data_IF_845439248506
#
_entry.id   IF_845439248506
#
_cell.length_a   1.000
_cell.length_b   1.000
_cell.length_c   1.000
_cell.angle_alpha   90.00
_cell.angle_beta   90.00
_cell.angle_gamma   90.00
#
_symmetry.space_group_name_H-M   'P 1'
#
loop_
_entity.id
_entity.type
_entity.pdbx_description
1 polymer ?
#
# COMPACT_ATOMS: atom_id res chain seq x y z
N UNK A 1 -12.80 -4.95 -8.89
CA UNK A 1 -12.19 -4.13 -7.88
C UNK A 1 -10.73 -4.11 -7.87
N UNK A 2 -10.22 -5.29 -8.28
CA UNK A 2 -8.53 -4.81 -8.17
C UNK A 2 -7.77 -3.80 -9.38
N UNK A 3 -8.44 -3.39 -10.17
CA UNK A 3 -8.11 -1.94 -11.08
C UNK A 3 -8.36 -0.52 -10.57
N UNK A 4 -9.41 -0.55 -9.15
CA UNK A 4 -9.61 0.61 -8.68
C UNK A 4 -8.30 0.86 -7.41
N UNK A 5 -8.10 -0.27 -6.95
CA UNK A 5 -6.65 -0.79 -5.89
C UNK A 5 -5.73 -0.31 -6.54
N UNK A 6 -5.52 -0.88 -7.42
CA UNK A 6 -4.30 -0.76 -8.28
C UNK A 6 -3.90 0.94 -8.76
N UNK A 7 -4.93 1.63 -9.28
CA UNK A 7 -4.71 2.88 -9.70
C UNK A 7 -4.71 3.88 -8.35
N UNK A 8 -5.46 3.76 -7.60
CA UNK A 8 -4.99 4.26 -6.13
C UNK A 8 -3.75 4.22 -5.24
N UNK A 9 -3.44 3.34 -5.29
CA UNK A 9 -1.81 2.36 -4.99
C UNK A 9 -1.17 3.62 -6.10
N UNK A 10 -1.12 3.54 -7.33
CA UNK A 10 -0.41 4.47 -8.25
C UNK A 10 -0.31 6.18 -7.86
N UNK A 11 -2.17 6.41 -7.51
CA UNK A 11 -1.69 7.71 -7.27
C UNK A 11 -1.49 7.92 -5.49
N UNK A 12 -0.65 7.31 -5.14
CA UNK A 12 -0.27 6.94 -3.55
C UNK A 12 -1.16 6.90 -2.25
N UNK A 13 -2.41 6.51 -2.56
CA UNK A 13 -3.10 6.26 -1.43
C UNK A 13 -2.68 4.67 -0.57
N UNK A 14 -2.91 4.91 0.47
CA UNK A 14 -2.40 3.87 1.53
C UNK A 14 -3.69 3.11 2.29
N UNK A 15 -3.46 1.93 2.20
CA UNK A 15 -4.51 0.88 2.20
C UNK A 15 -3.92 0.33 3.68
N UNK A 16 -4.89 -0.17 4.88
CA UNK A 16 -4.37 -0.72 5.80
C UNK A 16 -5.65 -1.05 6.56
N UNK A 17 -5.38 -1.36 8.26
CA UNK A 17 -5.74 -1.72 9.48
C UNK A 17 -4.90 -1.03 10.31
N UNK A 18 -6.04 -0.01 11.61
CA UNK A 18 -4.93 0.42 12.53
C UNK A 18 -4.79 -0.16 13.43
N UNK A 19 -5.68 -1.29 13.99
CA UNK A 19 -5.69 -2.56 14.66
C UNK A 19 -4.65 -3.31 14.55
N UNK A 20 -4.32 -4.05 13.10
CA UNK A 20 -3.02 -4.92 13.40
C UNK A 20 -2.01 -3.96 12.56
N UNK A 21 -2.33 -2.43 12.34
CA UNK A 21 -1.30 -1.84 12.24
C UNK A 21 -0.47 -2.30 10.98
N UNK A 22 -1.29 -2.81 10.20
CA UNK A 22 -0.80 -2.98 8.64
C UNK A 22 -0.83 -2.11 7.10
N UNK A 23 -0.27 -1.72 6.49
CA UNK A 23 -0.18 -1.09 5.53
C UNK A 23 -0.09 -1.41 4.63
N UNK A 24 0.42 -1.11 3.58
CA UNK A 24 0.68 -1.18 1.94
C UNK A 24 0.42 0.26 1.10
N UNK A 25 1.49 0.49 0.87
CA UNK A 25 1.46 1.80 0.07
C UNK A 25 2.75 2.01 -1.21
N UNK A 26 2.40 2.97 -2.10
CA UNK A 26 3.29 3.19 -3.08
C UNK A 26 4.65 4.01 -2.65
N UNK A 27 5.44 3.73 -2.21
CA UNK A 27 6.47 4.54 -1.78
C UNK A 27 7.00 6.29 -3.13
N UNK A 28 7.10 6.92 -2.22
CA UNK A 28 7.54 8.21 -3.27
C UNK A 28 8.28 8.31 -4.42
N UNK A 29 9.28 7.13 -4.31
CA UNK A 29 10.22 7.17 -4.94
C UNK A 29 10.42 6.26 -6.08
N UNK A 30 8.89 5.78 -6.04
CA UNK A 30 8.51 4.73 -6.78
C UNK A 30 7.42 4.99 -8.08
N UNK A 31 7.17 6.59 -7.68
CA UNK A 31 6.31 7.14 -8.90
C UNK A 31 6.89 7.25 -10.01
N UNK A 32 6.18 7.25 -11.37
CA UNK A 32 6.78 6.95 -12.31
C UNK A 32 7.35 5.68 -12.98
N UNK A 33 7.71 5.14 -12.31
CA UNK A 33 8.18 3.71 -12.32
C UNK A 33 7.73 3.09 -13.48
N UNK A 34 8.43 2.38 -14.25
CA UNK A 34 8.39 1.11 -15.17
C UNK A 34 7.27 0.06 -14.38
N UNK A 35 8.21 0.02 -13.30
CA UNK A 35 7.42 -1.69 -12.44
C UNK A 35 7.91 -1.01 -11.25
N UNK A 36 6.56 -0.42 -10.99
CA UNK A 36 7.09 0.22 -9.04
C UNK A 36 7.44 -1.08 -8.30
N UNK A 37 7.77 -0.62 -7.18
CA UNK A 37 8.26 -1.67 -5.90
C UNK A 37 6.87 -0.95 -4.87
N UNK A 38 5.91 -1.61 -4.52
CA UNK A 38 5.48 -1.31 -3.15
C UNK A 38 6.27 -1.71 -2.12
N UNK A 39 5.08 -1.14 -0.83
CA UNK A 39 5.79 -1.76 0.51
C UNK A 39 4.45 -2.22 1.39
N UNK A 40 4.83 -3.14 2.00
CA UNK A 40 3.98 -3.93 2.91
C UNK A 40 5.17 -3.65 4.59
N UNK A 41 4.04 -2.59 5.26
CA UNK A 41 4.73 -2.48 6.34
C UNK A 41 3.71 -2.78 7.86
N UNK A 42 4.37 -3.66 8.64
CA UNK A 42 3.83 -4.60 10.00
C UNK A 42 4.32 -3.80 11.19
N UNK A 43 4.02 -3.82 12.37
CA UNK A 43 4.90 -4.50 13.21
C UNK A 43 6.37 -4.84 13.31
N UNK A 44 6.01 -5.90 12.49
CA UNK A 44 7.77 -7.04 12.79
C UNK A 44 8.62 -6.44 11.88
N UNK A 45 8.06 -5.28 10.45
CA UNK A 45 8.96 -4.51 9.70
C UNK A 45 8.26 -4.61 8.08
N UNK A 46 9.33 -4.25 7.15
CA UNK A 46 8.78 -3.97 6.17
C UNK A 46 9.39 -4.89 4.74
N UNK A 47 7.87 -4.73 4.19
CA UNK A 47 8.71 -5.69 3.01
C UNK A 47 8.39 -5.27 1.49
N UNK A 48 8.91 -5.48 0.10
CA UNK A 48 8.98 -5.06 -0.85
C UNK A 48 7.56 -6.20 -1.41
N UNK A 49 6.93 -5.52 -2.24
CA UNK A 49 5.99 -6.19 -3.21
C UNK A 49 5.86 -5.60 -4.63
N UNK A 50 5.26 -6.36 -5.33
CA UNK A 50 4.76 -6.35 -6.60
C UNK A 50 3.41 -5.84 -6.27
N UNK A 51 3.01 -5.18 -7.52
CA UNK A 51 2.00 -4.75 -7.44
C UNK A 51 0.52 -5.69 -7.42
N UNK A 52 0.96 -7.09 -8.14
CA UNK A 52 -0.19 -8.30 -8.15
C UNK A 52 -0.04 -8.95 -6.59
N UNK A 53 1.13 -8.69 -5.64
CA UNK A 53 1.10 -9.16 -4.68
C UNK A 53 0.47 -8.56 -3.62
N UNK A 54 1.06 -6.68 -3.54
CA UNK A 54 0.01 -5.53 -2.54
C UNK A 54 -1.72 -5.72 -2.98
N UNK A 55 -2.17 -6.32 -4.56
CA UNK A 55 -3.37 -6.35 -4.43
C UNK A 55 -3.75 -7.88 -3.62
N UNK A 56 -3.00 -8.88 -3.97
CA UNK A 56 -3.44 -10.44 -2.98
C UNK A 56 -3.23 -9.53 -1.30
N UNK A 57 -2.74 -9.01 -0.97
CA UNK A 57 -2.42 -8.66 0.45
C UNK A 57 -3.29 -7.92 0.62
N UNK A 58 -3.92 -6.90 0.35
CA UNK A 58 -4.97 -5.94 0.17
C UNK A 58 -6.64 -6.53 0.36
N UNK A 59 -6.59 -7.56 -0.69
CA UNK A 59 -7.91 -8.64 -0.58
C UNK A 59 -8.00 -9.91 0.74
N UNK A 60 -6.68 -10.04 0.63
CA UNK A 60 -6.57 -11.47 2.13
C UNK A 60 -6.64 -10.84 3.50
N UNK A 61 -6.26 -9.93 3.53
CA UNK A 61 -6.10 -8.88 4.81
C UNK A 61 -7.52 -7.80 5.05
N UNK A 62 -8.15 -8.10 4.10
CA UNK A 62 -9.29 -7.01 4.07
C UNK A 62 -9.26 -5.67 3.99
N UNK A 63 -7.61 -5.06 3.94
CA UNK A 63 -7.27 -3.59 4.02
C UNK A 63 -8.15 -2.84 3.11
N UNK A 64 -7.96 -1.07 4.08
CA UNK A 64 -9.39 -0.31 3.23
C UNK A 64 -8.29 0.94 3.07
N UNK A 65 -8.76 2.25 2.41
CA UNK A 65 -7.72 3.48 2.19
C UNK A 65 -8.10 3.74 3.50
N UNK A 66 -6.73 4.08 4.21
CA UNK A 66 -7.00 4.74 5.49
C UNK A 66 -5.87 5.90 5.57
N UNK A 67 -5.42 6.21 6.93
CA UNK A 67 -4.23 7.39 7.02
C UNK A 67 -3.68 6.84 7.88
N UNK A 68 -2.16 6.04 7.09
CA UNK A 68 -0.43 6.31 8.02
C UNK A 68 -0.82 7.55 8.92
N UNK A 69 -0.30 6.73 10.28
CA UNK A 69 0.34 7.34 11.27
C UNK A 69 1.49 8.51 10.86
N UNK A 70 2.56 8.14 10.24
CA UNK A 70 3.77 8.72 9.66
C UNK A 70 3.24 9.91 8.57
N UNK A 71 2.72 8.87 7.55
CA UNK A 71 2.48 9.32 6.01
C UNK A 71 0.84 10.16 6.05
N UNK A 72 -0.01 9.93 6.18
CA UNK A 72 -1.03 10.61 6.60
C UNK A 72 -2.07 9.76 5.12
N UNK A 73 -3.05 10.11 4.36
CA UNK A 73 -3.62 9.44 3.49
C UNK A 73 -3.34 9.33 2.43
N UNK A 74 -1.71 9.80 2.24
CA UNK A 74 -1.52 9.50 0.69
C UNK A 74 0.40 9.71 1.04
N UNK A 75 1.10 8.94 0.68
CA UNK A 75 2.69 9.31 0.68
C UNK A 75 2.96 10.30 -0.59
N UNK A 76 2.34 10.74 -1.21
CA UNK A 76 2.88 12.20 -2.14
C UNK A 76 1.88 13.68 -1.25
#
# INVERSE_FOLDING_TARGET
MKKLTESKLLAGFIYGDHHTKEYVYLPGSELGADIPVLVYETDEGRRDLSMDEALDVIEKRSLKPTTHPIFGKRTL
#
